data_IF_534635206508
#
_entry.id   IF_534635206508
#
_cell.length_a   1.000
_cell.length_b   1.000
_cell.length_c   1.000
_cell.angle_alpha   90.00
_cell.angle_beta   90.00
_cell.angle_gamma   90.00
#
_symmetry.space_group_name_H-M   'P 1'
#
loop_
_entity.id
_entity.type
_entity.pdbx_description
1 polymer ?
#
# COMPACT_ATOMS: atom_id res chain seq x y z
N UNK A 1 -14.35 12.64 9.02
CA UNK A 1 -13.40 11.95 8.21
C UNK A 1 -12.26 11.01 9.29
N UNK A 2 -11.33 9.86 9.54
CA UNK A 2 -10.55 9.63 10.87
C UNK A 2 -9.20 10.61 10.19
N UNK A 3 -8.51 10.84 11.49
CA UNK A 3 -7.14 11.75 11.45
C UNK A 3 -6.43 10.71 10.18
N UNK A 4 -6.36 9.39 10.51
CA UNK A 4 -6.01 8.93 9.57
C UNK A 4 -5.68 9.31 7.95
N UNK A 5 -7.19 9.30 7.31
CA UNK A 5 -7.83 9.13 6.13
C UNK A 5 -7.05 10.38 5.47
N UNK A 6 -7.63 11.96 6.33
CA UNK A 6 -6.65 13.17 5.99
C UNK A 6 -5.41 13.07 6.08
N UNK A 7 -4.46 12.09 6.38
CA UNK A 7 -2.86 12.40 6.49
C UNK A 7 -2.78 11.54 5.66
N UNK A 8 -3.15 9.99 4.96
CA UNK A 8 -3.21 9.66 3.65
C UNK A 8 -3.30 10.76 2.51
N UNK A 9 -4.44 11.42 2.58
CA UNK A 9 -4.54 12.37 1.21
C UNK A 9 -3.87 13.45 1.61
N UNK A 10 -3.41 13.83 2.38
CA UNK A 10 -2.55 15.03 2.41
C UNK A 10 -0.96 14.99 1.84
N UNK A 11 -0.59 13.59 2.48
CA UNK A 11 0.96 13.01 1.55
C UNK A 11 0.87 12.78 0.19
N UNK A 12 -0.28 11.68 0.40
CA UNK A 12 -0.77 10.93 -1.31
C UNK A 12 -0.96 12.66 -2.58
N UNK A 13 -1.48 13.25 -2.15
CA UNK A 13 -1.53 14.42 -3.10
C UNK A 13 -0.31 15.36 -3.28
N UNK A 14 1.09 14.95 -2.36
CA UNK A 14 2.36 15.25 -2.84
C UNK A 14 3.01 14.62 -3.80
N UNK A 15 2.48 13.07 -4.29
CA UNK A 15 2.83 12.44 -5.02
C UNK A 15 3.12 12.81 -6.50
N UNK A 16 3.92 13.14 -7.26
CA UNK A 16 4.23 13.53 -8.63
C UNK A 16 4.84 12.20 -9.47
N UNK A 17 4.71 13.12 -10.75
CA UNK A 17 5.44 11.39 -11.73
C UNK A 17 7.03 11.20 -11.42
N UNK A 18 7.60 12.13 -10.87
CA UNK A 18 9.17 11.69 -9.99
C UNK A 18 9.06 10.73 -9.35
N UNK A 19 8.17 11.13 -8.52
CA UNK A 19 8.06 10.40 -6.67
C UNK A 19 7.53 8.54 -7.55
N UNK A 20 6.18 8.95 -8.28
CA UNK A 20 6.14 7.79 -8.86
C UNK A 20 6.54 6.70 -9.24
N UNK A 21 7.41 7.24 -10.91
CA UNK A 21 8.79 6.70 -11.55
C UNK A 21 9.85 6.20 -10.27
N UNK A 22 10.02 7.06 -9.14
CA UNK A 22 11.03 6.60 -7.76
C UNK A 22 10.60 5.03 -7.31
N UNK A 23 9.51 5.05 -6.83
CA UNK A 23 9.13 3.90 -6.16
C UNK A 23 8.95 2.73 -7.22
N UNK A 24 8.45 2.85 -8.60
CA UNK A 24 8.68 2.18 -9.07
C UNK A 24 9.77 1.10 -9.36
N UNK A 25 10.86 2.01 -9.75
CA UNK A 25 12.40 1.41 -9.67
C UNK A 25 12.68 0.79 -8.42
N UNK A 26 12.20 1.30 -7.15
CA UNK A 26 12.70 0.71 -6.06
C UNK A 26 11.68 -0.85 -5.98
N UNK A 27 10.41 -0.87 -6.29
CA UNK A 27 9.40 -1.75 -6.14
C UNK A 27 9.99 -3.12 -6.33
N UNK A 28 10.94 -3.91 -6.91
CA UNK A 28 12.26 -4.96 -6.49
C UNK A 28 12.36 -4.90 -5.15
N UNK A 29 13.37 -4.38 -4.86
CA UNK A 29 13.61 -4.31 -3.64
C UNK A 29 12.38 -4.00 -2.53
N UNK A 30 11.16 -3.49 -2.50
CA UNK A 30 10.07 -3.34 -1.25
C UNK A 30 9.48 -4.25 -1.39
N UNK A 31 9.27 -5.20 -2.57
CA UNK A 31 8.73 -7.04 -2.52
C UNK A 31 9.36 -7.63 -1.35
N UNK A 32 10.89 -7.52 -1.93
CA UNK A 32 11.70 -8.30 -0.97
C UNK A 32 11.62 -7.75 0.43
N UNK A 33 11.51 -6.36 1.26
CA UNK A 33 11.62 -6.09 2.08
C UNK A 33 10.22 -6.29 3.18
N UNK A 34 9.15 -6.21 1.94
CA UNK A 34 7.75 -6.84 2.51
C UNK A 34 7.89 -8.02 2.90
N UNK A 35 8.44 -8.83 2.20
CA UNK A 35 8.35 -10.81 2.54
C UNK A 35 9.40 -10.97 3.48
N UNK A 36 10.10 -9.59 4.04
CA UNK A 36 10.63 -10.15 5.60
C UNK A 36 10.15 -9.87 6.75
N UNK A 37 8.95 -8.98 6.32
CA UNK A 37 8.11 -8.45 7.63
C UNK A 37 7.59 -9.71 8.30
N UNK A 38 7.51 -9.92 9.69
CA UNK A 38 7.18 -10.54 10.59
C UNK A 38 6.09 -9.64 11.51
N UNK A 39 4.97 -9.96 11.26
CA UNK A 39 4.11 -8.90 11.61
C UNK A 39 3.08 -9.65 12.36
N UNK A 40 2.56 -10.84 13.29
CA UNK A 40 1.39 -12.10 13.45
C UNK A 40 0.01 -11.04 13.94
N UNK A 41 0.26 -9.74 14.13
CA UNK A 41 -0.41 -9.22 14.61
C UNK A 41 -0.87 -8.25 13.14
N UNK A 42 -0.76 -7.90 12.38
CA UNK A 42 -1.11 -7.04 10.82
C UNK A 42 -0.71 -8.54 9.85
N UNK A 43 -1.73 -9.47 9.77
CA UNK A 43 -1.04 -10.71 9.18
C UNK A 43 -1.44 -10.06 7.51
N UNK A 44 -2.35 -9.72 7.38
CA UNK A 44 -2.72 -9.58 5.90
C UNK A 44 -1.63 -7.75 5.55
N UNK A 45 -1.01 -7.34 6.44
CA UNK A 45 -0.30 -5.94 6.11
C UNK A 45 0.85 -6.78 4.60
N UNK A 46 1.71 -7.86 4.43
CA UNK A 46 2.44 -8.40 3.29
C UNK A 46 1.78 -8.33 2.21
N UNK A 47 0.79 -9.23 2.00
CA UNK A 47 -0.29 -9.44 0.97
C UNK A 47 -1.11 -8.12 0.25
N UNK A 48 -1.09 -6.81 1.24
CA UNK A 48 -1.65 -5.78 0.90
C UNK A 48 -0.57 -4.84 0.87
N UNK A 49 0.79 -5.20 0.59
CA UNK A 49 1.77 -3.90 0.57
C UNK A 49 2.07 -4.60 -1.23
N UNK A 50 2.43 -6.08 -1.36
CA UNK A 50 2.53 -6.57 -2.55
C UNK A 50 1.35 -6.20 -3.42
N UNK A 51 0.18 -6.12 -3.24
CA UNK A 51 -1.10 -5.63 -4.30
C UNK A 51 -0.97 -4.38 -4.39
N UNK A 52 -0.39 -3.44 -3.11
CA UNK A 52 -0.49 -1.84 -4.11
C UNK A 52 0.74 -1.98 -4.71
N UNK A 53 1.88 -2.47 -4.19
CA UNK A 53 2.85 -2.57 -5.48
C UNK A 53 2.76 -2.94 -7.37
N UNK A 54 1.77 -3.93 -7.30
CA UNK A 54 1.35 -4.83 -7.84
C UNK A 54 0.21 -3.06 -9.39
N UNK A 55 -0.16 -2.80 -8.17
CA UNK A 55 -1.29 -1.36 -8.90
C UNK A 55 0.14 -0.46 -9.13
N UNK A 56 0.81 -0.10 -8.36
CA UNK A 56 1.95 0.70 -9.35
C UNK A 56 2.91 0.13 -10.62
N UNK A 57 3.24 -1.27 -10.33
CA UNK A 57 4.01 -1.50 -11.35
C UNK A 57 3.10 -1.36 -12.75
N UNK A 58 1.75 -2.52 -12.79
CA UNK A 58 0.74 -1.87 -13.65
C UNK A 58 0.72 -0.46 -14.43
N UNK A 59 0.50 0.74 -13.42
CA UNK A 59 -0.22 1.39 -14.09
C UNK A 59 1.26 2.33 -14.69
N UNK A 60 2.74 2.22 -14.27
CA UNK A 60 3.66 2.59 -14.43
C UNK A 60 4.61 2.15 -15.83
N UNK A 61 3.67 0.79 -16.21
CA UNK A 61 4.42 -0.18 -17.32
C UNK A 61 3.20 -0.08 -18.37
N UNK A 62 1.68 0.77 -17.84
CA UNK A 62 0.62 0.61 -18.84
C UNK A 62 0.00 -0.40 -19.22
N UNK A 63 0.02 -1.86 -18.33
CA UNK A 63 -0.47 -2.68 -17.91
C UNK A 63 -1.92 -2.56 -17.85
N UNK A 64 -2.07 -1.73 -16.55
CA UNK A 64 -3.39 -0.95 -16.28
C UNK A 64 -3.40 0.27 -15.77
N UNK A 65 -4.10 1.09 -16.98
CA UNK A 65 -4.26 2.34 -16.92
C UNK A 65 -6.08 3.14 -16.52
N UNK A 66 -6.69 1.81 -16.23
CA UNK A 66 -8.03 2.06 -16.15
C UNK A 66 -8.02 2.10 -14.24
N UNK A 67 -7.28 1.78 -13.19
CA UNK A 67 -7.24 2.30 -11.98
C UNK A 67 -6.89 3.77 -11.59
N UNK A 68 -7.58 3.92 -10.94
CA UNK A 68 -7.96 5.98 -10.81
C UNK A 68 -6.32 6.52 -10.39
N UNK A 69 -5.78 8.11 -10.50
CA UNK A 69 -4.16 7.79 -10.33
C UNK A 69 -4.20 8.18 -8.91
N UNK A 70 -5.65 8.60 -8.45
CA UNK A 70 -5.42 8.74 -7.12
C UNK A 70 -5.54 7.81 -6.16
N UNK A 71 -5.28 6.28 -6.80
CA UNK A 71 -5.35 5.41 -6.07
C UNK A 71 -4.07 5.02 -6.37
N UNK A 72 -3.21 4.90 -7.04
CA UNK A 72 -1.78 5.03 -7.33
C UNK A 72 -1.27 5.85 -6.68
N UNK A 73 -1.44 6.97 -6.79
CA UNK A 73 -0.83 7.78 -5.42
C UNK A 73 -0.97 7.87 -3.77
N UNK A 74 -2.28 6.89 -3.89
CA UNK A 74 -2.12 6.45 -2.43
C UNK A 74 -1.49 4.86 -1.78
N UNK A 75 -1.28 4.82 -3.30
CA UNK A 75 -0.53 3.02 -2.88
C UNK A 75 1.14 3.68 -2.90
N UNK A 76 1.01 5.12 -3.57
CA UNK A 76 2.98 5.61 -3.63
C UNK A 76 3.10 5.76 -1.99
N UNK A 77 2.05 6.45 -1.64
CA UNK A 77 2.42 6.81 -0.29
C UNK A 77 2.18 5.86 0.96
N UNK A 78 1.61 4.97 0.55
CA UNK A 78 1.71 3.59 1.86
C UNK A 78 2.62 2.73 1.82
N UNK A 79 3.52 2.76 0.33
CA UNK A 79 4.70 2.04 0.36
C UNK A 79 5.73 3.03 0.65
N UNK A 80 5.73 3.91 0.60
CA UNK A 80 6.35 4.92 0.81
C UNK A 80 6.63 4.91 1.91
N UNK A 81 5.60 4.68 3.13
CA UNK A 81 5.38 4.62 4.21
C UNK A 81 6.21 3.54 4.63
N UNK A 82 5.58 2.48 4.35
CA UNK A 82 6.26 1.10 4.92
C UNK A 82 7.88 1.17 4.94
N UNK A 83 8.34 2.04 3.87
CA UNK A 83 9.79 1.18 3.82
C UNK A 83 10.71 2.34 4.82
N UNK A 84 9.95 2.97 5.18
CA UNK A 84 11.16 4.36 6.06
C UNK A 84 11.65 3.60 7.27
N UNK A 85 12.79 3.59 7.51
CA UNK A 85 13.58 2.99 8.32
C UNK A 85 13.07 4.10 9.44
N UNK A 86 12.84 5.22 10.11
CA UNK A 86 11.90 5.85 11.02
C UNK A 86 10.33 5.83 10.94
N UNK A 87 9.68 4.93 11.16
CA UNK A 87 8.31 4.66 11.76
C UNK A 87 7.78 5.40 12.90
N UNK A 88 6.56 5.76 12.82
CA UNK A 88 6.06 6.68 14.14
C UNK A 88 6.08 4.86 15.54
N UNK A 89 5.58 4.17 15.08
CA UNK A 89 6.36 3.11 15.71
C UNK A 89 7.17 2.41 15.62
N UNK A 90 8.30 1.90 15.94
CA UNK A 90 8.91 1.26 15.90
C UNK A 90 8.96 -0.19 15.99
N UNK A 91 9.67 -0.95 14.64
CA UNK A 91 9.05 -2.03 14.49
C UNK A 91 9.68 -2.79 15.89
N UNK A 92 10.20 -2.88 16.21
CA UNK A 92 11.05 -3.60 17.78
C UNK A 92 9.98 -3.63 18.80
N UNK A 93 8.90 -2.35 18.69
CA UNK A 93 8.11 -2.35 20.23
C UNK A 93 7.02 -3.51 19.64
N UNK A 94 6.99 -4.83 20.87
CA UNK A 94 5.83 -5.53 21.42
C UNK A 94 4.90 -5.13 21.09
N UNK A 95 4.12 -6.31 20.73
CA UNK A 95 2.74 -6.26 20.11
C UNK A 95 2.04 -4.94 19.66
N UNK A 96 2.79 -4.13 19.58
CA UNK A 96 2.43 -2.64 18.47
C UNK A 96 3.29 -2.88 17.12
N UNK A 97 4.43 -3.21 17.40
CA UNK A 97 4.97 -2.56 15.94
C UNK A 97 4.45 -3.14 14.70
N UNK A 98 4.55 -1.95 13.12
CA UNK A 98 3.93 -2.06 12.30
C UNK A 98 2.15 -1.67 12.58
N UNK A 99 1.82 -1.13 13.59
CA UNK A 99 0.44 -0.43 13.80
C UNK A 99 0.28 0.36 12.79
N UNK A 100 1.15 1.56 12.87
CA UNK A 100 1.13 2.70 11.57
C UNK A 100 1.10 2.27 10.40
N UNK A 101 1.78 1.28 10.05
CA UNK A 101 1.72 0.98 8.78
C UNK A 101 0.77 0.28 7.94
N UNK A 102 0.20 -0.51 9.09
CA UNK A 102 -1.68 -1.19 9.07
C UNK A 102 -2.66 -0.46 8.70
N UNK A 103 -2.37 0.68 9.88
CA UNK A 103 -3.55 1.28 9.26
C UNK A 103 -3.33 2.24 8.39
N UNK A 104 -1.64 2.95 7.41
CA UNK A 104 -1.98 3.65 6.37
C UNK A 104 -2.34 2.80 5.93
N UNK A 105 -2.48 1.12 5.15
CA UNK A 105 -2.39 0.62 4.32
C UNK A 105 -3.82 0.21 4.25
N UNK A 106 -4.31 -0.11 5.50
CA UNK A 106 -6.25 -0.07 5.57
C UNK A 106 -6.97 0.82 4.92
N UNK A 107 -6.73 2.03 5.30
CA UNK A 107 -7.11 3.22 5.30
C UNK A 107 -7.29 3.01 3.43
N UNK A 108 -5.74 3.13 2.62
CA UNK A 108 -6.24 3.06 1.46
C UNK A 108 -7.15 1.60 0.94
N UNK A 109 -6.82 0.64 1.39
CA UNK A 109 -7.88 -0.53 0.77
C UNK A 109 -9.45 -0.21 1.46
N UNK A 110 -10.08 0.90 2.59
CA UNK A 110 -10.79 0.87 2.65
C UNK A 110 -11.50 1.97 1.73
N UNK A 111 -10.86 2.97 1.77
CA UNK A 111 -11.45 4.11 0.67
C UNK A 111 -11.21 3.94 -0.86
N UNK A 112 -11.04 2.79 -1.05
CA UNK A 112 -10.28 2.55 -2.59
C UNK A 112 -11.22 1.39 -2.65
N UNK A 113 -12.07 0.46 -1.77
CA UNK A 113 -12.25 -0.84 -2.28
C UNK A 113 -12.95 -1.12 -3.06
N UNK A 114 -13.83 -0.38 -3.90
CA UNK A 114 -14.51 -0.05 -5.16
C UNK A 114 -13.31 -0.47 -6.41
N UNK A 115 -12.30 0.65 -6.38
CA UNK A 115 -11.27 0.69 -7.27
C UNK A 115 -10.48 -0.75 -7.48
N UNK A 116 -9.95 -0.92 -6.30
CA UNK A 116 -8.59 -2.12 -5.75
C UNK A 116 -9.47 -3.15 -6.16
N UNK A 117 -11.21 -3.64 -5.60
CA UNK A 117 -11.55 -5.35 -6.26
C UNK A 117 -11.97 -5.17 -7.69
N UNK A 118 -11.83 -4.17 -8.40
CA UNK A 118 -12.21 -3.62 -9.62
C UNK A 118 -11.09 -4.19 -10.49
N UNK A 119 -9.83 -3.77 -10.18
CA UNK A 119 -8.67 -3.89 -10.36
C UNK A 119 -8.64 -5.74 -10.60
N UNK A 120 -8.48 -6.09 -9.00
CA UNK A 120 -8.34 -7.80 -8.65
C UNK A 120 -8.95 -8.66 -9.81
N UNK A 121 -10.03 -7.98 -9.99
CA UNK A 121 -11.46 -8.48 -10.89
C UNK A 121 -10.27 -8.63 -12.38
N UNK A 122 -10.15 -7.60 -13.23
CA UNK A 122 -9.29 -7.08 -13.84
C UNK A 122 -7.87 -8.45 -14.07
N UNK A 123 -7.38 -8.78 -13.10
CA UNK A 123 -6.06 -9.22 -13.25
C UNK A 123 -6.66 -10.29 -12.60
N UNK A 124 -7.74 -11.17 -12.59
CA UNK A 124 -8.04 -12.32 -11.89
C UNK A 124 -7.37 -12.51 -10.31
N UNK A 125 -7.71 -12.06 -9.44
CA UNK A 125 -7.22 -11.55 -8.13
C UNK A 125 -8.66 -11.67 -7.17
N UNK A 126 -8.68 -12.62 -6.40
CA UNK A 126 -9.21 -12.46 -5.29
C UNK A 126 -9.34 -11.33 -4.00
N UNK A 127 -10.15 -10.19 -4.18
CA UNK A 127 -9.79 -9.64 -3.25
C UNK A 127 -10.03 -9.47 -1.83
N UNK A 128 -11.05 -10.68 -1.83
CA UNK A 128 -11.34 -10.79 -0.22
C UNK A 128 -10.11 -11.63 0.68
N UNK A 129 -9.54 -12.34 -0.38
CA UNK A 129 -8.19 -13.13 -0.22
C UNK A 129 -7.01 -11.86 0.44
N UNK A 130 -6.75 -11.07 0.18
CA UNK A 130 -6.01 -9.95 0.42
C UNK A 130 -6.38 -8.86 1.49
N UNK A 131 -8.23 -8.84 1.91
CA UNK A 131 -8.88 -8.15 2.57
C UNK A 131 -9.28 -9.09 4.36
N UNK A 132 -9.74 -10.46 3.68
CA UNK A 132 -9.95 -11.59 5.21
C UNK A 132 -9.60 -11.02 6.33
N UNK A 133 -10.43 -9.50 7.12
CA UNK A 133 -10.19 -9.40 8.51
C UNK A 133 -9.21 -9.30 9.17
N UNK A 134 -9.59 -8.22 10.10
CA UNK A 134 -8.47 -7.99 11.10
C UNK A 134 -8.92 -8.93 12.67
#
# INVERSE_FOLDING_TARGET
MSDIAEFVHSNAAKVSPKILHGIHLKLPQLKLEFAEIHAPKYPHLVDQLELLADVIEDYAEGADQEIPFFVVAESCFALAYAHKQTHLIPDHVPDVGYADESAVVRTVFIENEKALSEYCKRHGLDFAEVTTAA
#
